data_IF_550321575533
#
_entry.id   IF_550321575533
#
_cell.length_a   1.000
_cell.length_b   1.000
_cell.length_c   1.000
_cell.angle_alpha   90.00
_cell.angle_beta   90.00
_cell.angle_gamma   90.00
#
_symmetry.space_group_name_H-M   'P 1'
#
loop_
_entity.id
_entity.type
_entity.pdbx_description
1 polymer ?
#
# COMPACT_ATOMS: atom_id res chain seq x y z
N UNK A 1 13.67 25.48 18.80
CA UNK A 1 14.14 24.40 17.61
C UNK A 1 12.74 23.67 17.81
N UNK A 2 11.66 23.50 16.82
CA UNK A 2 10.98 22.49 16.56
C UNK A 2 11.63 21.67 16.56
N UNK A 3 10.92 20.06 16.94
CA UNK A 3 11.16 18.88 16.96
C UNK A 3 11.38 18.44 15.15
N UNK A 4 12.39 17.90 14.95
CA UNK A 4 11.95 17.90 13.22
C UNK A 4 11.34 16.37 12.88
N UNK A 5 11.13 16.05 14.10
CA UNK A 5 10.59 14.39 13.86
C UNK A 5 9.24 14.28 14.27
N UNK A 6 8.34 13.76 13.53
CA UNK A 6 6.50 14.07 13.98
C UNK A 6 6.31 12.16 14.00
N UNK A 7 5.56 12.38 15.34
CA UNK A 7 5.53 10.38 15.29
C UNK A 7 4.30 10.37 15.76
N UNK A 8 3.34 9.41 15.45
CA UNK A 8 2.09 9.47 15.41
C UNK A 8 1.67 7.28 15.57
N UNK A 9 1.41 7.74 16.54
CA UNK A 9 0.86 6.05 17.12
C UNK A 9 -1.02 5.36 17.21
N UNK A 10 -0.80 4.57 16.14
CA UNK A 10 -2.84 4.17 15.76
C UNK A 10 -2.75 3.27 16.21
N UNK A 11 -3.31 2.63 17.02
CA UNK A 11 -3.10 1.20 17.59
C UNK A 11 -1.95 0.93 18.18
N UNK A 12 -1.51 -0.24 17.57
CA UNK A 12 -0.63 -0.99 17.34
C UNK A 12 0.71 -0.56 16.75
N UNK A 13 0.32 0.43 15.49
CA UNK A 13 0.88 0.49 14.50
C UNK A 13 1.84 2.42 14.80
N UNK A 14 2.81 2.20 14.32
CA UNK A 14 3.65 3.45 14.00
C UNK A 14 4.26 3.95 13.11
N UNK A 15 3.64 5.49 13.13
CA UNK A 15 4.08 6.69 12.00
C UNK A 15 5.21 7.65 12.37
N UNK A 16 6.12 7.50 11.35
CA UNK A 16 7.30 8.62 11.52
C UNK A 16 7.58 9.18 10.78
N UNK A 17 7.62 10.83 10.96
CA UNK A 17 8.26 11.34 9.73
C UNK A 17 9.41 12.35 10.01
N UNK A 18 10.63 12.55 9.61
CA UNK A 18 11.94 12.79 9.41
C UNK A 18 12.22 13.66 8.96
N UNK A 19 11.66 15.21 9.11
CA UNK A 19 11.20 16.39 7.93
C UNK A 19 12.75 16.48 7.77
N UNK A 20 13.73 16.66 8.78
CA UNK A 20 15.27 17.11 8.27
C UNK A 20 15.97 15.90 6.96
N UNK A 21 15.51 14.20 7.01
CA UNK A 21 15.76 13.70 5.96
C UNK A 21 14.29 13.63 5.11
N UNK A 22 13.38 14.47 4.92
CA UNK A 22 12.41 13.64 3.98
C UNK A 22 12.13 12.05 4.19
N UNK A 23 12.00 11.60 5.50
CA UNK A 23 11.55 10.22 4.90
C UNK A 23 10.37 9.89 5.96
N UNK A 24 9.62 9.33 5.34
CA UNK A 24 8.27 8.90 5.97
C UNK A 24 8.69 7.26 6.07
N UNK A 25 8.17 6.54 7.34
CA UNK A 25 7.95 5.42 7.90
C UNK A 25 6.97 5.01 8.20
N UNK A 26 6.81 3.80 7.88
CA UNK A 26 5.63 3.20 8.64
C UNK A 26 5.97 1.56 9.55
N UNK A 27 5.93 1.27 10.56
CA UNK A 27 6.04 0.17 11.36
C UNK A 27 8.34 0.08 11.26
N UNK A 28 8.60 0.78 11.65
CA UNK A 28 10.40 1.13 11.54
C UNK A 28 10.26 0.83 9.32
N UNK A 29 10.07 0.56 8.54
CA UNK A 29 10.09 0.16 7.67
C UNK A 29 9.81 1.79 6.27
N UNK A 30 10.60 2.02 5.88
CA UNK A 30 10.17 2.83 4.26
C UNK A 30 9.29 3.53 3.80
N UNK A 31 8.42 4.06 3.80
CA UNK A 31 7.21 4.55 3.08
C UNK A 31 7.00 5.47 2.17
N UNK A 32 6.13 5.07 1.04
CA UNK A 32 5.67 6.53 0.46
C UNK A 32 4.47 6.61 0.63
N UNK A 33 3.79 8.18 0.92
CA UNK A 33 2.65 9.27 0.86
C UNK A 33 2.50 9.21 -0.47
N UNK A 34 0.94 8.93 -1.18
CA UNK A 34 0.60 9.27 -2.47
C UNK A 34 -0.85 9.61 -1.65
N UNK A 35 -0.99 10.93 -2.15
CA UNK A 35 -2.46 11.65 -3.28
C UNK A 35 -2.82 10.40 -3.54
N UNK A 36 -4.54 10.29 -3.40
CA UNK A 36 -5.21 9.11 -4.52
C UNK A 36 -4.71 9.33 -6.05
N UNK A 37 -5.28 10.96 -6.35
CA UNK A 37 -4.85 11.14 -8.09
C UNK A 37 -3.65 10.95 -8.36
N UNK A 38 -3.04 10.66 -7.52
CA UNK A 38 -1.00 10.76 -8.11
C UNK A 38 -0.68 9.29 -8.35
N UNK A 39 -1.92 8.31 -7.45
CA UNK A 39 -1.62 7.03 -7.57
C UNK A 39 -2.62 6.47 -8.80
N UNK A 40 -3.56 7.12 -9.22
CA UNK A 40 -4.45 6.90 -10.14
C UNK A 40 -3.53 6.98 -11.44
N UNK A 41 -3.63 8.31 -11.74
CA UNK A 41 -2.71 8.85 -12.75
C UNK A 41 -1.50 8.02 -13.02
N UNK A 42 -0.95 7.70 -11.92
CA UNK A 42 0.48 6.59 -12.08
C UNK A 42 -0.15 5.89 -13.25
N UNK A 43 -1.25 5.05 -12.28
CA UNK A 43 -1.31 3.27 -12.68
C UNK A 43 -2.12 3.92 -14.03
N UNK A 44 -2.88 4.69 -14.47
CA UNK A 44 -3.43 5.20 -15.92
C UNK A 44 -2.46 5.50 -16.72
N UNK A 45 -1.04 5.74 -16.55
CA UNK A 45 -0.44 6.14 -17.32
C UNK A 45 0.65 4.99 -17.65
N UNK A 46 0.64 4.08 -17.10
CA UNK A 46 0.75 2.42 -17.13
C UNK A 46 0.09 2.05 -18.31
N UNK A 47 -1.25 2.13 -17.98
CA UNK A 47 -2.34 1.52 -19.41
C UNK A 47 -1.80 2.46 -20.59
N UNK A 48 -2.12 3.68 -20.31
CA UNK A 48 -2.14 4.05 -21.47
C UNK A 48 -0.75 3.87 -22.59
N UNK A 49 0.38 4.08 -21.70
CA UNK A 49 1.86 3.61 -22.08
C UNK A 49 2.01 1.94 -22.92
N UNK A 50 1.32 0.51 -22.08
CA UNK A 50 1.67 -0.55 -22.23
C UNK A 50 0.68 -1.05 -22.61
N UNK A 51 -0.84 -0.24 -22.65
CA UNK A 51 -1.91 -1.32 -23.35
C UNK A 51 -2.87 -2.22 -22.28
N UNK A 52 -3.42 -2.42 -22.21
CA UNK A 52 -4.22 -2.96 -21.27
C UNK A 52 -4.36 -4.57 -20.82
N UNK A 53 -3.63 -5.35 -21.69
CA UNK A 53 -3.32 -6.90 -21.45
C UNK A 53 -1.78 -6.81 -20.63
N UNK A 54 -0.97 -5.56 -21.36
CA UNK A 54 0.38 -5.77 -20.46
C UNK A 54 0.28 -4.82 -18.98
N UNK A 55 -0.86 -4.19 -19.16
CA UNK A 55 -0.60 -2.76 -18.12
C UNK A 55 -1.47 -4.20 -16.58
N UNK A 56 -2.05 -5.02 -17.21
CA UNK A 56 -3.32 -6.06 -16.28
C UNK A 56 -2.09 -6.87 -15.58
N UNK A 57 -1.29 -7.78 -16.33
CA UNK A 57 0.27 -7.76 -15.72
C UNK A 57 1.09 -7.37 -14.97
N UNK A 58 1.42 -6.36 -15.36
CA UNK A 58 2.09 -5.25 -14.62
C UNK A 58 1.28 -5.13 -12.94
N UNK A 59 0.25 -4.94 -12.93
CA UNK A 59 -0.79 -5.10 -11.54
C UNK A 59 -0.45 -6.07 -10.64
N UNK A 60 -0.64 -7.47 -11.22
CA UNK A 60 -0.96 -8.54 -11.04
C UNK A 60 0.69 -8.71 -9.98
N UNK A 61 1.25 -9.03 -11.13
CA UNK A 61 2.95 -8.86 -10.77
C UNK A 61 3.26 -8.28 -9.65
N UNK A 62 2.92 -6.90 -9.76
CA UNK A 62 3.39 -5.93 -8.49
C UNK A 62 2.89 -6.17 -7.31
N UNK A 63 1.37 -6.65 -7.25
CA UNK A 63 0.31 -6.79 -6.11
C UNK A 63 0.68 -8.40 -5.35
N UNK A 64 1.27 -9.06 -6.53
CA UNK A 64 2.35 -10.37 -5.63
C UNK A 64 2.84 -9.96 -5.42
N UNK A 65 4.08 -9.28 -5.55
CA UNK A 65 5.37 -9.39 -5.25
C UNK A 65 5.26 -8.29 -3.96
N UNK A 66 4.44 -7.21 -3.78
CA UNK A 66 3.89 -6.81 -2.69
C UNK A 66 3.58 -7.22 -1.40
N UNK A 67 2.41 -8.60 -1.93
CA UNK A 67 2.17 -9.30 -0.78
C UNK A 67 3.25 -10.34 -0.32
N UNK A 68 4.37 -10.82 -0.92
CA UNK A 68 5.17 -11.58 -0.89
C UNK A 68 5.80 -11.06 0.48
N UNK A 69 6.36 -9.13 -0.35
CA UNK A 69 7.35 -8.61 0.82
C UNK A 69 6.75 -8.40 2.18
N UNK A 70 5.53 -8.03 1.84
CA UNK A 70 4.47 -7.81 3.28
C UNK A 70 4.47 -8.93 4.31
N UNK A 71 4.20 -10.24 3.40
CA UNK A 71 4.61 -11.36 4.23
C UNK A 71 5.83 -11.90 4.65
N UNK A 72 6.87 -11.74 4.20
CA UNK A 72 7.94 -11.70 4.96
C UNK A 72 8.80 -10.52 5.97
N UNK A 73 7.48 -9.75 6.12
CA UNK A 73 7.85 -8.66 7.61
C UNK A 73 7.12 -9.52 8.87
N UNK A 74 6.24 -10.65 8.41
CA UNK A 74 5.81 -11.53 9.60
C UNK A 74 6.56 -13.08 9.39
N UNK A 75 8.00 -13.48 8.82
CA UNK A 75 8.31 -14.61 8.78
C UNK A 75 9.00 -14.70 9.90
N UNK A 76 8.56 -15.79 10.86
CA UNK A 76 9.21 -16.37 11.89
C UNK A 76 8.26 -15.89 13.16
N UNK A 77 7.27 -15.48 13.00
CA UNK A 77 5.92 -15.67 13.78
C UNK A 77 5.21 -16.87 13.60
N UNK A 78 5.00 -17.27 15.10
CA UNK A 78 4.34 -18.66 14.86
C UNK A 78 2.78 -18.22 15.41
N UNK A 79 2.28 -16.86 16.05
CA UNK A 79 0.73 -16.48 16.22
C UNK A 79 0.20 -16.54 14.94
N UNK A 80 -0.48 -17.20 14.69
CA UNK A 80 -0.78 -17.27 13.48
C UNK A 80 -2.45 -16.31 13.55
N UNK A 81 -2.95 -16.45 14.70
CA UNK A 81 -3.93 -16.03 14.68
C UNK A 81 -4.39 -14.23 15.65
N UNK A 82 -3.16 -13.86 16.01
CA UNK A 82 -2.49 -12.30 15.81
C UNK A 82 -1.82 -11.91 14.73
N UNK A 83 -1.48 -12.78 13.94
CA UNK A 83 -0.74 -12.41 12.37
C UNK A 83 -1.89 -12.19 11.45
N UNK A 84 -2.91 -12.95 11.50
CA UNK A 84 -4.32 -12.37 10.76
C UNK A 84 -4.74 -11.40 10.63
N UNK A 85 -5.03 -11.05 12.74
CA UNK A 85 -5.44 -9.48 12.64
C UNK A 85 -5.04 -8.50 12.58
N UNK A 86 -3.40 -8.77 12.46
CA UNK A 86 -2.21 -7.27 12.69
C UNK A 86 -2.18 -7.32 10.52
N UNK A 87 -2.14 -8.62 9.60
CA UNK A 87 -2.35 -8.28 8.76
C UNK A 87 -3.65 -7.25 7.53
N UNK A 88 -4.89 -7.81 8.49
CA UNK A 88 -6.06 -7.35 8.57
C UNK A 88 -5.94 -5.99 8.65
N UNK A 89 -5.13 -5.32 9.35
CA UNK A 89 -5.32 -4.00 10.19
C UNK A 89 -4.64 -3.12 9.15
N UNK A 90 -3.49 -3.77 8.42
CA UNK A 90 -2.50 -3.44 7.62
C UNK A 90 -3.25 -3.28 6.29
N UNK A 91 -4.19 -4.44 5.85
CA UNK A 91 -4.97 -3.86 4.31
C UNK A 91 -6.23 -2.95 5.35
N UNK A 92 -6.67 -2.72 6.50
CA UNK A 92 -7.86 -1.34 6.01
C UNK A 92 -7.04 -0.43 6.95
N UNK A 93 -5.58 -0.32 7.23
CA UNK A 93 -4.83 1.20 7.30
C UNK A 93 -4.17 1.58 6.40
N UNK A 94 -3.49 0.77 5.43
CA UNK A 94 -2.52 1.28 4.00
C UNK A 94 -2.61 1.00 3.01
N UNK A 95 -3.98 0.09 2.80
CA UNK A 95 -4.50 -0.23 1.28
C UNK A 95 -6.49 0.05 1.67
N UNK A 96 -6.54 0.78 2.09
CA UNK A 96 -7.82 1.42 1.99
C UNK A 96 -7.88 1.25 0.79
N UNK A 97 -9.42 0.22 1.25
CA UNK A 97 -10.09 -0.59 -0.08
C UNK A 97 -9.65 0.14 -1.97
N UNK A 98 -9.40 1.09 -2.20
CA UNK A 98 -8.82 1.98 -3.36
C UNK A 98 -8.22 1.16 -4.03
N UNK A 99 -7.26 0.13 -3.69
CA UNK A 99 -5.79 -0.22 -4.63
C UNK A 99 -6.50 -1.51 -5.07
N UNK A 100 -7.26 -2.49 -3.89
CA UNK A 100 -7.23 -3.80 -4.03
C UNK A 100 -8.83 -3.73 -4.07
N UNK A 101 -9.48 -2.51 -4.30
CA UNK A 101 -10.90 -2.66 -5.07
C UNK A 101 -10.59 -2.15 -6.61
N UNK A 102 -9.82 -1.40 -7.25
CA UNK A 102 -9.70 -0.98 -8.15
C UNK A 102 -8.89 -1.91 -8.46
N UNK A 103 -7.89 -2.80 -8.65
CA UNK A 103 -7.35 -3.86 -9.09
C UNK A 103 -8.42 -5.08 -9.39
N UNK A 104 -9.33 -5.46 -8.13
CA UNK A 104 -10.16 -6.43 -8.11
C UNK A 104 -11.57 -5.81 -9.40
N UNK A 105 -11.70 -4.45 -9.86
CA UNK A 105 -12.78 -3.73 -10.50
C UNK A 105 -12.31 -3.36 -12.05
N UNK A 106 -11.15 -3.01 -12.27
CA UNK A 106 -10.33 -3.53 -13.18
C UNK A 106 -10.19 -4.95 -13.71
N UNK A 107 -10.46 -5.89 -12.88
CA UNK A 107 -10.11 -6.98 -13.66
C UNK A 107 -11.33 -7.36 -13.58
N UNK A 108 -12.25 -7.13 -13.24
CA UNK A 108 -13.76 -7.21 -13.51
C UNK A 108 -14.76 -6.64 -14.28
N UNK A 109 -13.60 -6.11 -14.96
CA UNK A 109 -14.29 -4.63 -16.14
C UNK A 109 -15.52 -4.37 -15.91
N UNK A 110 -15.68 -3.47 -14.49
CA UNK A 110 -17.49 -2.74 -14.10
C UNK A 110 -16.90 -1.50 -14.27
N UNK A 111 -17.86 -0.88 -14.92
CA UNK A 111 -17.60 0.91 -15.04
C UNK A 111 -17.47 1.22 -13.73
N UNK A 112 -16.32 2.81 -14.31
CA UNK A 112 -16.57 3.70 -12.76
C UNK A 112 -17.66 5.01 -13.13
N UNK A 113 -18.60 4.13 -11.77
CA UNK A 113 -19.32 5.10 -11.61
C UNK A 113 -20.88 4.93 -12.26
N UNK A 114 -21.80 4.52 -11.49
CA UNK A 114 -23.21 5.47 -11.64
C UNK A 114 -24.17 6.44 -11.10
#
# INVERSE_FOLDING_TARGET
>A
MADSNVKVKVNKNEFVWDQEKGLFTFDGASALLFWDSAIELFLKTIEEVSGSDVSKTVYEATGYRMGHLVSSYYKGRTDIEQLLEEYSDIYKMQVGETLLSQIIRLAKKEPLFS
#
